data_IF_224408053039
#
_entry.id   IF_224408053039
#
_cell.length_a   1.000
_cell.length_b   1.000
_cell.length_c   1.000
_cell.angle_alpha   90.00
_cell.angle_beta   90.00
_cell.angle_gamma   90.00
#
_symmetry.space_group_name_H-M   'P 1'
#
loop_
_entity.id
_entity.type
_entity.pdbx_description
1 polymer ?
#
# COMPACT_ATOMS: atom_id res chain seq x y z
N UNK A 1 -7.97 -9.72 -55.21
CA UNK A 1 -7.24 -10.75 -54.36
C UNK A 1 -6.25 -9.20 -53.51
N UNK A 2 -6.25 -8.04 -54.08
CA UNK A 2 -5.16 -7.17 -53.45
C UNK A 2 -6.49 -6.69 -52.43
N UNK A 3 -7.42 -5.91 -52.89
CA UNK A 3 -8.65 -5.83 -51.93
C UNK A 3 -9.13 -6.64 -50.59
N UNK A 4 -9.31 -7.74 -50.83
CA UNK A 4 -9.46 -9.06 -49.80
C UNK A 4 -8.37 -9.20 -48.62
N UNK A 5 -6.84 -8.79 -49.65
CA UNK A 5 -6.03 -9.07 -48.43
C UNK A 5 -5.54 -7.89 -47.56
N UNK A 6 -6.01 -6.44 -47.94
CA UNK A 6 -6.18 -4.99 -47.61
C UNK A 6 -7.49 -5.34 -45.99
N UNK A 7 -8.29 -5.84 -46.67
CA UNK A 7 -9.59 -6.38 -45.68
C UNK A 7 -9.37 -7.40 -44.29
N UNK A 8 -8.67 -8.65 -44.56
CA UNK A 8 -7.72 -9.10 -44.16
C UNK A 8 -7.02 -8.55 -43.11
N UNK A 9 -5.89 -7.99 -43.56
CA UNK A 9 -4.86 -7.14 -42.72
C UNK A 9 -5.58 -5.82 -41.63
N UNK A 10 -6.92 -4.95 -42.62
CA UNK A 10 -7.27 -4.68 -41.23
C UNK A 10 -8.00 -4.71 -40.05
N UNK A 11 -8.73 -6.34 -40.13
CA UNK A 11 -9.58 -7.11 -39.27
C UNK A 11 -8.40 -7.45 -38.28
N UNK A 12 -7.47 -8.39 -38.97
CA UNK A 12 -6.20 -8.72 -37.79
C UNK A 12 -5.75 -7.22 -37.06
N UNK A 13 -5.68 -5.73 -37.38
CA UNK A 13 -4.58 -5.09 -36.78
C UNK A 13 -6.25 -4.34 -35.49
N UNK A 14 -7.09 -4.72 -36.00
CA UNK A 14 -8.26 -4.27 -34.61
C UNK A 14 -8.35 -5.17 -33.71
N UNK A 15 -7.84 -6.66 -33.80
CA UNK A 15 -7.58 -7.29 -32.88
C UNK A 15 -6.49 -7.50 -31.73
N UNK A 16 -5.82 -6.55 -31.93
CA UNK A 16 -4.33 -5.84 -31.05
C UNK A 16 -4.86 -5.33 -29.80
N UNK A 17 -5.70 -4.77 -30.05
CA UNK A 17 -5.83 -3.34 -29.05
C UNK A 17 -6.03 -3.42 -28.01
N UNK A 18 -6.47 -4.59 -26.90
CA UNK A 18 -7.32 -4.57 -25.93
C UNK A 18 -6.80 -5.16 -24.32
N UNK A 19 -5.86 -4.82 -24.69
CA UNK A 19 -4.89 -5.65 -22.93
C UNK A 19 -4.42 -4.17 -21.84
N UNK A 20 -4.45 -2.95 -22.16
CA UNK A 20 -3.74 -2.43 -21.25
C UNK A 20 -4.26 -2.14 -19.57
N UNK A 21 -5.81 -2.05 -19.97
CA UNK A 21 -6.84 -1.53 -18.91
C UNK A 21 -6.63 -2.70 -17.69
N UNK A 22 -6.53 -4.22 -17.84
CA UNK A 22 -6.46 -5.15 -16.84
C UNK A 22 -5.16 -4.91 -15.77
N UNK A 23 -4.20 -4.80 -16.58
CA UNK A 23 -2.80 -4.84 -15.98
C UNK A 23 -2.29 -4.06 -14.81
N UNK A 24 -3.23 -2.53 -15.16
CA UNK A 24 -3.09 -1.37 -14.44
C UNK A 24 -4.27 -1.59 -13.39
N UNK A 25 -5.46 -1.71 -13.43
CA UNK A 25 -6.31 -2.27 -12.40
C UNK A 25 -5.49 -3.57 -11.34
N UNK A 26 -5.15 -4.42 -11.74
CA UNK A 26 -4.65 -5.33 -11.08
C UNK A 26 -3.11 -4.70 -10.18
N UNK A 27 -2.67 -4.03 -10.74
CA UNK A 27 -1.46 -3.30 -9.52
C UNK A 27 -1.94 -2.34 -8.96
N UNK A 28 -3.01 -1.16 -9.11
CA UNK A 28 -3.73 -0.50 -8.33
C UNK A 28 -4.48 -1.36 -7.03
N UNK A 29 -4.81 -2.51 -7.05
CA UNK A 29 -5.78 -3.36 -6.13
C UNK A 29 -4.43 -4.00 -5.19
N UNK A 30 -3.21 -4.24 -6.43
CA UNK A 30 -2.00 -5.25 -5.44
C UNK A 30 -1.37 -3.94 -4.59
N UNK A 31 -1.36 -2.63 -4.94
CA UNK A 31 -0.81 -1.53 -4.12
C UNK A 31 -1.81 -1.03 -2.84
N UNK A 32 -3.20 -1.50 -3.09
CA UNK A 32 -3.98 -0.82 -1.95
C UNK A 32 -4.28 -2.05 -1.00
N UNK A 33 -3.76 -3.42 -1.49
CA UNK A 33 -3.72 -4.42 -0.56
C UNK A 33 -2.07 -4.58 0.35
N UNK A 34 -1.07 -4.05 -0.54
CA UNK A 34 -0.12 -3.51 0.43
C UNK A 34 -0.16 -2.36 1.26
N UNK A 35 -1.23 -1.70 1.21
CA UNK A 35 -0.97 -0.51 1.71
C UNK A 35 -1.80 -0.86 2.93
N UNK A 36 -2.81 -1.78 2.82
CA UNK A 36 -3.67 -2.14 4.16
C UNK A 36 -2.67 -3.10 5.04
N UNK A 37 -2.05 -4.11 4.48
CA UNK A 37 -1.28 -4.69 5.00
C UNK A 37 -0.30 -3.93 6.24
N UNK A 38 0.43 -2.94 5.64
CA UNK A 38 1.25 -2.40 6.43
C UNK A 38 0.55 -1.51 7.40
N UNK A 39 -0.30 -1.32 6.96
CA UNK A 39 -1.26 0.26 8.22
C UNK A 39 -1.42 -1.38 9.40
N UNK A 40 -2.50 -2.41 9.04
CA UNK A 40 -2.76 -3.32 10.09
C UNK A 40 -1.43 -3.85 10.40
N UNK A 41 -0.26 -3.86 10.00
CA UNK A 41 0.96 -4.60 10.66
C UNK A 41 1.75 -3.15 11.48
N UNK A 42 1.50 -2.13 11.09
CA UNK A 42 1.80 -1.29 12.19
C UNK A 42 0.90 -1.35 13.39
N UNK A 43 -0.32 -0.83 13.35
CA UNK A 43 -1.29 -0.70 14.42
C UNK A 43 -1.15 -2.25 15.44
N UNK A 44 -0.84 -3.12 14.90
CA UNK A 44 -0.66 -3.99 15.72
C UNK A 44 0.23 -4.02 16.51
N UNK A 45 1.37 -3.70 15.88
CA UNK A 45 2.74 -3.37 16.56
C UNK A 45 2.70 -2.29 17.64
N UNK A 46 2.05 -1.37 17.47
CA UNK A 46 1.59 -0.12 18.25
C UNK A 46 0.66 -0.81 19.44
N UNK A 47 -0.16 -1.13 19.16
CA UNK A 47 -1.29 -1.55 20.10
C UNK A 47 -0.58 -2.71 21.11
N UNK A 48 0.13 -3.49 20.43
CA UNK A 48 1.19 -4.62 21.47
C UNK A 48 1.96 -4.09 22.38
N UNK A 49 2.70 -3.13 21.97
CA UNK A 49 4.28 -2.59 22.80
C UNK A 49 3.06 -1.72 24.04
N UNK A 50 2.13 -1.17 23.15
CA UNK A 50 1.62 -0.12 24.16
C UNK A 50 1.01 -0.96 25.44
N UNK A 51 0.24 -1.84 24.97
CA UNK A 51 -0.55 -3.03 25.69
C UNK A 51 0.45 -3.77 26.77
N UNK A 52 1.96 -3.63 26.13
CA UNK A 52 3.19 -4.22 27.37
C UNK A 52 3.54 -2.85 28.20
N UNK A 53 2.79 -2.12 28.14
CA UNK A 53 3.29 -0.72 29.12
C UNK A 53 4.82 -0.02 28.60
N UNK A 54 4.84 0.31 27.40
CA UNK A 54 6.16 0.69 26.65
C UNK A 54 5.00 2.19 26.32
N UNK A 55 6.18 3.61 26.87
CA UNK A 55 5.66 4.21 26.40
C UNK A 55 4.85 4.93 25.05
N UNK A 56 3.88 5.65 25.14
CA UNK A 56 4.03 6.02 23.43
C UNK A 56 4.53 6.33 22.63
N UNK A 57 5.75 6.96 22.77
CA UNK A 57 6.68 7.48 21.61
C UNK A 57 7.84 6.31 21.59
N UNK A 58 7.80 5.27 22.44
CA UNK A 58 8.46 4.37 22.29
C UNK A 58 7.67 3.15 21.57
N UNK A 59 6.27 3.27 21.84
CA UNK A 59 5.60 2.25 21.07
C UNK A 59 5.43 2.62 19.61
N UNK A 60 5.90 4.14 19.62
CA UNK A 60 5.66 4.28 18.35
C UNK A 60 7.29 4.33 17.53
N UNK A 61 8.12 4.37 18.16
CA UNK A 61 9.35 3.95 16.96
C UNK A 61 9.48 2.52 16.55
N UNK A 62 8.96 2.19 17.40
CA UNK A 62 8.88 0.66 17.57
C UNK A 62 8.24 -0.37 16.53
N UNK A 63 7.15 0.69 16.50
CA UNK A 63 5.98 0.49 15.29
C UNK A 63 6.78 0.88 14.01
N UNK A 64 6.85 1.92 13.78
CA UNK A 64 7.77 2.58 12.81
C UNK A 64 8.65 1.66 12.38
N UNK A 65 9.73 1.51 13.06
CA UNK A 65 11.19 0.43 12.92
C UNK A 65 11.06 -1.17 12.52
N UNK A 66 9.50 -1.61 13.13
CA UNK A 66 9.35 -2.85 12.79
C UNK A 66 8.41 -3.42 11.08
N UNK A 67 7.86 -1.82 10.79
CA UNK A 67 7.18 -1.83 9.50
C UNK A 67 7.77 -1.35 8.54
N UNK A 68 8.85 -0.73 8.32
CA UNK A 68 9.91 -0.36 7.63
C UNK A 68 10.68 -1.31 7.34
N UNK A 69 11.49 -2.58 8.31
CA UNK A 69 12.15 -3.54 7.88
C UNK A 69 11.47 -4.23 7.34
N UNK A 70 10.31 -4.73 8.06
CA UNK A 70 9.07 -5.46 7.40
C UNK A 70 8.94 -5.39 5.45
N UNK A 71 8.68 -4.21 5.08
CA UNK A 71 8.16 -3.72 4.29
C UNK A 71 9.32 -3.03 2.83
N UNK A 72 10.40 -2.71 3.38
CA UNK A 72 11.55 -2.00 2.55
C UNK A 72 11.86 -2.64 1.93
N UNK A 73 12.01 -4.53 1.78
CA UNK A 73 12.04 -5.63 0.13
C UNK A 73 10.67 -5.74 -0.86
N UNK A 74 9.77 -4.94 -0.16
CA UNK A 74 8.55 -4.98 -1.25
C UNK A 74 8.66 -4.28 -2.58
N UNK A 75 8.73 -5.11 -3.82
CA UNK A 75 9.03 -4.26 -4.65
C UNK A 75 7.88 -3.29 -5.21
N UNK A 76 7.08 -3.38 -4.58
CA UNK A 76 5.44 -2.42 -4.62
C UNK A 76 5.38 -1.15 -3.71
N UNK A 77 6.30 -1.12 -2.79
CA UNK A 77 6.90 0.38 -1.86
C UNK A 77 6.92 1.08 -2.74
N UNK A 78 7.66 1.52 -3.76
CA UNK A 78 7.81 2.57 -4.14
C UNK A 78 6.57 3.36 -4.84
N UNK A 79 5.89 2.16 -5.20
CA UNK A 79 4.00 2.66 -5.59
C UNK A 79 2.86 3.09 -4.69
N UNK A 80 3.55 3.21 -3.70
CA UNK A 80 2.32 3.18 -1.84
C UNK A 80 2.22 4.45 -2.42
N UNK A 81 1.01 5.08 -2.02
CA UNK A 81 0.75 6.20 -1.63
C UNK A 81 0.61 6.11 -0.22
N UNK A 82 1.98 7.40 0.62
CA UNK A 82 2.48 7.22 2.01
C UNK A 82 0.97 8.01 2.65
N UNK A 83 0.41 8.72 2.12
CA UNK A 83 -1.21 9.60 2.72
C UNK A 83 -2.14 8.67 3.17
N UNK A 84 -2.65 7.88 1.73
CA UNK A 84 -3.23 6.97 2.17
C UNK A 84 -3.25 6.00 3.23
N UNK A 85 -1.54 5.30 3.26
CA UNK A 85 -0.55 4.58 3.95
C UNK A 85 -1.20 5.28 5.57
N UNK A 86 -1.05 6.42 5.84
CA UNK A 86 -0.96 7.03 7.07
C UNK A 86 -2.35 7.07 8.05
N UNK A 87 -3.49 7.43 6.65
CA UNK A 87 -4.97 7.61 7.07
C UNK A 87 -5.11 6.16 7.13
N UNK A 88 -4.72 4.95 6.53
CA UNK A 88 -5.26 3.21 7.18
C UNK A 88 -4.64 3.35 8.20
N UNK A 89 -3.59 3.75 8.66
CA UNK A 89 -2.83 3.76 10.38
C UNK A 89 -3.73 4.02 11.05
N UNK A 90 -3.94 5.37 11.07
CA UNK A 90 -4.75 6.11 12.12
C UNK A 90 -6.24 5.32 12.48
N UNK A 91 -6.63 4.86 11.02
CA UNK A 91 -8.46 4.05 11.27
C UNK A 91 -8.20 2.39 11.82
N UNK A 92 -6.64 2.07 11.92
CA UNK A 92 -6.22 0.71 12.29
C UNK A 92 -5.94 1.03 13.61
N UNK A 93 -5.40 2.16 13.68
CA UNK A 93 -5.08 2.40 15.79
C UNK A 93 -6.25 1.99 16.46
N UNK A 94 -7.42 3.16 16.14
CA UNK A 94 -9.11 3.02 16.81
C UNK A 94 -9.53 1.71 16.48
N UNK A 95 -9.49 1.10 15.28
CA UNK A 95 -10.40 -0.17 15.01
C UNK A 95 -9.81 -1.32 16.37
N UNK A 96 -8.18 -1.52 16.47
CA UNK A 96 -7.33 -2.28 17.06
C UNK A 96 -7.57 -2.38 18.42
N UNK A 97 -6.80 -1.16 18.74
CA UNK A 97 -6.69 -0.96 20.33
C UNK A 97 -7.46 0.47 20.87
N UNK A 98 -8.57 0.78 20.03
CA UNK A 98 -9.49 2.49 20.38
C UNK A 98 -8.54 3.49 20.68
N UNK A 99 -7.81 3.31 19.86
CA UNK A 99 -6.35 4.72 20.44
C UNK A 99 -6.55 5.80 19.11
N UNK A 100 -6.85 6.95 19.63
CA UNK A 100 -7.44 8.09 18.74
C UNK A 100 -6.65 9.48 19.02
N UNK A 101 -5.89 9.26 19.75
CA UNK A 101 -5.24 10.43 20.16
C UNK A 101 -3.74 10.66 19.16
N UNK A 102 -3.37 9.58 17.97
CA UNK A 102 -2.54 9.94 17.35
C UNK A 102 -3.19 11.18 15.85
N UNK A 103 -2.22 11.87 15.94
CA UNK A 103 -1.88 13.12 14.30
C UNK A 103 -1.63 12.72 13.37
N UNK A 104 -1.81 13.01 12.41
CA UNK A 104 -1.36 11.94 11.07
C UNK A 104 0.26 12.88 11.06
N UNK A 105 0.46 13.91 11.84
CA UNK A 105 1.81 14.42 12.06
C UNK A 105 3.01 13.47 12.79
N UNK A 106 2.36 12.35 13.55
CA UNK A 106 2.85 11.36 14.36
C UNK A 106 3.38 10.37 13.35
N UNK A 107 3.42 9.87 12.50
CA UNK A 107 3.70 9.49 11.75
C UNK A 107 4.72 9.89 10.27
N UNK A 108 5.27 11.35 10.68
CA UNK A 108 6.03 11.49 9.62
C UNK A 108 7.48 10.88 9.40
N UNK A 109 7.39 10.45 10.47
CA UNK A 109 9.01 9.43 10.16
C UNK A 109 8.75 8.22 9.58
N UNK A 110 7.74 7.89 9.03
CA UNK A 110 7.31 6.53 8.95
C UNK A 110 7.49 6.72 7.10
N UNK A 111 8.85 5.98 6.55
CA UNK A 111 9.33 5.98 5.47
C UNK A 111 9.34 4.62 4.89
N UNK A 112 9.10 4.24 3.29
CA UNK A 112 9.25 3.25 3.17
C UNK A 112 10.50 3.19 2.10
N UNK A 113 11.75 3.34 1.96
CA UNK A 113 13.15 3.50 1.39
C UNK A 113 13.64 2.53 1.29
N UNK A 114 13.95 2.07 0.15
CA UNK A 114 15.24 0.71 0.04
C UNK A 114 16.30 1.57 0.31
#
# INVERSE_FOLDING_TARGET
>A
MRRIILAVILTVISLISTVPGQAAQDLDKNVAQLENKVAKKFAKTFCNASGFGISEEGSLKFAIGETEVEFAKNPLTDSLNLQAVKNKILDGLADTCNYYEFDINDLDDLKFTS
#
